data_IF_221026416120
#
_entry.id   IF_221026416120
#
_cell.length_a   1.000
_cell.length_b   1.000
_cell.length_c   1.000
_cell.angle_alpha   90.00
_cell.angle_beta   90.00
_cell.angle_gamma   90.00
#
_symmetry.space_group_name_H-M   'P 1'
#
loop_
_entity.id
_entity.type
_entity.pdbx_description
1 polymer ?
#
# COMPACT_ATOMS: atom_id res chain seq x y z
N UNK A 1 -30.45 -27.47 61.00
CA UNK A 1 -29.14 -27.35 61.29
C UNK A 1 -28.36 -26.81 59.69
N UNK A 2 -27.97 -26.17 60.04
CA UNK A 2 -26.70 -25.45 58.65
C UNK A 2 -27.53 -23.88 58.36
N UNK A 3 -26.88 -23.03 58.36
CA UNK A 3 -27.09 -21.56 58.04
C UNK A 3 -26.26 -21.18 57.10
N UNK A 4 -26.23 -20.31 56.54
CA UNK A 4 -25.89 -19.35 55.48
C UNK A 4 -25.12 -19.70 54.12
N UNK A 5 -25.61 -19.20 53.24
CA UNK A 5 -24.75 -18.57 52.19
C UNK A 5 -25.57 -17.00 51.70
N UNK A 6 -24.57 -16.25 51.72
CA UNK A 6 -24.56 -14.79 51.78
C UNK A 6 -23.76 -14.02 50.09
N UNK A 7 -25.04 -13.43 49.57
CA UNK A 7 -23.83 -13.12 47.91
C UNK A 7 -23.29 -11.90 48.19
N UNK A 8 -22.39 -11.80 47.37
CA UNK A 8 -21.67 -10.82 47.47
C UNK A 8 -22.29 -9.94 46.26
N UNK A 9 -22.04 -8.34 46.49
CA UNK A 9 -22.07 -7.50 46.23
C UNK A 9 -21.46 -6.97 44.74
N UNK A 10 -22.20 -6.80 43.79
CA UNK A 10 -21.92 -5.75 42.66
C UNK A 10 -21.00 -4.75 42.62
N UNK A 11 -19.20 -4.89 42.44
CA UNK A 11 -18.21 -3.87 42.53
C UNK A 11 -18.69 -3.21 40.90
N UNK A 12 -18.67 -2.24 40.90
CA UNK A 12 -19.04 -1.16 39.80
C UNK A 12 -17.25 -0.94 39.47
N UNK A 13 -16.82 -1.48 38.56
CA UNK A 13 -15.63 -1.25 37.86
C UNK A 13 -15.66 0.13 36.70
N UNK A 14 -15.51 1.00 37.08
CA UNK A 14 -14.92 2.16 36.26
C UNK A 14 -13.85 1.43 35.09
N UNK A 15 -14.14 1.84 33.58
CA UNK A 15 -12.75 1.12 32.39
C UNK A 15 -11.78 2.34 32.78
N UNK A 16 -10.61 1.73 33.04
CA UNK A 16 -9.31 2.30 33.11
C UNK A 16 -9.19 3.00 31.90
N UNK A 17 -8.62 4.44 31.75
CA UNK A 17 -8.56 5.57 30.94
C UNK A 17 -7.39 4.76 30.36
N UNK A 18 -7.36 5.11 28.79
CA UNK A 18 -6.39 4.70 27.82
C UNK A 18 -5.10 5.29 28.29
N UNK A 19 -3.90 4.28 28.38
CA UNK A 19 -2.56 5.01 28.21
C UNK A 19 -2.12 6.21 27.51
N UNK A 20 -1.97 7.58 27.81
CA UNK A 20 -0.85 8.70 26.97
C UNK A 20 0.10 8.10 26.65
N UNK A 21 0.08 8.17 25.42
CA UNK A 21 1.76 8.43 24.77
C UNK A 21 2.40 7.02 24.36
N UNK A 22 2.08 6.30 23.70
CA UNK A 22 2.65 5.44 22.67
C UNK A 22 3.99 6.20 22.51
N UNK A 23 5.18 5.27 22.76
CA UNK A 23 6.38 5.82 22.51
C UNK A 23 6.71 6.20 20.91
N UNK A 24 7.14 7.41 20.07
CA UNK A 24 7.87 7.33 18.66
C UNK A 24 8.31 6.18 18.16
N UNK A 25 8.26 5.47 17.32
CA UNK A 25 8.16 4.31 17.04
C UNK A 25 10.31 4.19 16.87
N UNK A 26 10.74 3.18 17.61
CA UNK A 26 12.44 3.21 18.34
C UNK A 26 12.98 2.99 16.67
N UNK A 27 12.69 2.67 15.11
CA UNK A 27 13.08 2.62 14.55
C UNK A 27 13.53 4.06 13.96
N UNK A 28 13.32 4.94 13.97
CA UNK A 28 13.26 6.55 13.46
C UNK A 28 14.72 7.15 14.27
N UNK A 29 14.60 6.93 15.11
CA UNK A 29 15.44 7.22 16.63
C UNK A 29 16.91 6.87 15.73
N UNK A 30 17.20 5.25 15.37
CA UNK A 30 17.90 4.53 15.13
C UNK A 30 18.25 5.39 13.83
N UNK A 31 17.42 5.25 13.06
CA UNK A 31 17.89 6.38 11.77
C UNK A 31 18.87 7.52 11.70
N UNK A 32 18.26 8.62 12.98
CA UNK A 32 18.83 9.57 12.71
C UNK A 32 20.21 9.33 13.99
N UNK A 33 19.91 8.79 14.78
CA UNK A 33 21.69 8.63 15.23
C UNK A 33 22.72 8.18 14.29
N UNK A 34 22.48 7.24 13.52
CA UNK A 34 23.38 6.64 12.54
C UNK A 34 23.74 7.51 11.59
N UNK A 35 22.70 8.58 11.29
CA UNK A 35 23.41 9.33 10.56
C UNK A 35 24.06 10.60 10.93
N UNK A 36 23.96 10.68 12.36
CA UNK A 36 24.70 12.12 12.84
C UNK A 36 26.40 11.46 13.47
N UNK A 37 26.40 9.90 13.43
CA UNK A 37 27.21 9.29 14.18
C UNK A 37 27.94 9.21 12.86
N UNK A 38 27.23 9.28 11.47
CA UNK A 38 28.18 9.18 10.32
C UNK A 38 28.86 10.96 10.34
N UNK A 39 28.08 11.79 10.29
CA UNK A 39 28.65 12.68 10.29
C UNK A 39 29.68 13.49 11.39
N UNK A 40 29.66 12.88 12.46
CA UNK A 40 30.56 13.22 13.46
C UNK A 40 32.09 12.31 12.82
N UNK A 41 32.49 10.85 12.87
CA UNK A 41 33.03 10.82 12.13
C UNK A 41 33.71 11.18 10.99
N UNK A 42 32.54 11.50 10.32
CA UNK A 42 33.60 12.28 9.04
C UNK A 42 33.67 13.82 9.37
N UNK A 43 33.39 14.31 10.53
CA UNK A 43 34.10 15.92 10.95
C UNK A 43 32.56 16.74 10.20
N UNK A 44 31.95 16.49 10.06
CA UNK A 44 30.80 16.84 8.81
C UNK A 44 29.78 17.59 10.50
N UNK A 45 28.86 18.93 9.68
CA UNK A 45 28.03 19.44 11.03
C UNK A 45 26.88 19.75 9.95
N UNK A 46 25.38 19.36 10.69
CA UNK A 46 24.40 19.51 9.89
C UNK A 46 24.43 21.23 8.99
N UNK A 47 24.20 21.27 8.20
CA UNK A 47 23.79 22.33 6.69
C UNK A 47 22.13 22.31 6.93
N UNK A 48 21.28 21.61 6.69
CA UNK A 48 20.16 22.06 6.32
C UNK A 48 19.30 20.26 6.91
N UNK A 49 18.06 20.73 7.54
CA UNK A 49 17.65 19.48 7.70
C UNK A 49 15.52 20.06 7.41
N UNK A 50 15.08 18.66 7.05
CA UNK A 50 13.78 19.05 6.48
C UNK A 50 12.92 17.87 6.82
N UNK A 51 12.53 17.71 8.13
CA UNK A 51 11.67 16.34 8.94
C UNK A 51 10.33 16.17 8.28
N UNK A 52 10.03 16.77 7.26
CA UNK A 52 8.39 16.67 6.31
C UNK A 52 8.89 15.73 4.81
N UNK A 53 10.32 15.79 4.47
CA UNK A 53 10.73 14.99 3.57
C UNK A 53 11.84 13.95 3.64
N UNK A 54 12.57 14.19 5.07
CA UNK A 54 13.25 13.31 5.54
C UNK A 54 14.51 13.90 5.35
N UNK A 55 14.69 15.25 4.78
CA UNK A 55 15.79 15.66 4.31
C UNK A 55 17.25 15.85 5.30
N UNK A 56 18.20 15.60 5.19
CA UNK A 56 19.42 15.80 6.15
C UNK A 56 20.62 16.28 5.41
N UNK A 57 21.16 17.36 5.42
CA UNK A 57 22.62 17.15 4.79
C UNK A 57 23.41 18.12 5.60
N UNK A 58 24.92 17.49 5.49
CA UNK A 58 25.68 17.83 6.36
C UNK A 58 26.66 18.11 5.38
N UNK A 59 27.72 19.28 6.19
CA UNK A 59 28.83 19.72 5.39
C UNK A 59 29.98 20.07 6.38
N UNK A 60 31.26 19.94 5.55
CA UNK A 60 32.72 20.37 6.77
C UNK A 60 32.45 21.96 6.62
N UNK A 61 31.77 22.61 5.99
CA UNK A 61 31.86 24.07 5.84
C UNK A 61 32.70 24.53 4.52
N UNK A 62 33.25 24.04 3.84
CA UNK A 62 33.64 24.56 2.88
C UNK A 62 33.86 23.82 1.83
N UNK A 63 33.86 22.54 1.21
CA UNK A 63 34.02 21.72 0.07
C UNK A 63 32.81 20.24 0.51
N UNK A 64 32.92 19.74 1.20
CA UNK A 64 32.08 18.59 1.36
C UNK A 64 30.61 18.68 1.46
N UNK A 65 29.90 17.68 0.83
CA UNK A 65 28.37 17.67 1.12
C UNK A 65 28.29 16.32 1.28
N UNK A 66 27.33 15.73 2.26
CA UNK A 66 26.47 14.57 2.18
C UNK A 66 25.34 14.71 2.30
N UNK A 67 24.67 14.55 1.60
CA UNK A 67 23.14 13.94 1.74
C UNK A 67 22.06 12.62 2.08
N UNK A 68 21.09 12.93 2.87
CA UNK A 68 20.30 11.67 3.10
C UNK A 68 19.10 12.11 2.89
N UNK A 69 18.01 10.95 2.47
CA UNK A 69 16.44 11.58 2.22
C UNK A 69 15.83 10.17 2.82
N UNK A 70 14.36 10.85 2.99
CA UNK A 70 13.64 9.63 3.40
C UNK A 70 14.20 8.79 5.13
N UNK A 71 13.92 7.69 5.11
CA UNK A 71 14.20 7.32 6.63
C UNK A 71 15.15 5.92 6.26
N UNK A 72 16.45 6.14 5.17
CA UNK A 72 17.48 5.14 5.06
C UNK A 72 19.07 5.96 5.64
N UNK A 73 19.47 4.82 6.25
CA UNK A 73 20.67 5.24 7.03
C UNK A 73 21.71 4.88 6.07
N UNK A 74 22.20 4.73 4.90
CA UNK A 74 22.84 4.79 3.86
C UNK A 74 22.65 6.60 3.72
N UNK A 75 23.73 7.25 3.00
CA UNK A 75 23.51 8.58 2.26
C UNK A 75 22.81 8.39 0.67
N UNK A 76 22.73 9.06 0.25
CA UNK A 76 22.14 9.61 -1.36
C UNK A 76 23.56 9.61 -1.98
N UNK A 77 24.21 10.46 -1.33
CA UNK A 77 25.78 10.64 -2.05
C UNK A 77 26.58 11.50 -1.16
N UNK A 78 27.79 11.58 -0.76
CA UNK A 78 28.77 12.38 -0.27
C UNK A 78 29.89 12.74 -0.85
N UNK A 79 30.07 13.69 -1.67
CA UNK A 79 31.08 14.51 -2.85
C UNK A 79 31.35 15.59 -2.55
N UNK A 80 32.31 15.75 -3.58
CA UNK A 80 33.31 17.25 -3.20
C UNK A 80 33.00 18.26 -3.87
N UNK A 81 33.26 19.45 -3.62
CA UNK A 81 32.39 20.72 -4.50
C UNK A 81 33.75 21.49 -4.65
N UNK A 82 34.32 22.50 -4.90
CA UNK A 82 35.03 23.68 -5.98
C UNK A 82 35.13 23.92 -4.78
N UNK A 83 33.90 24.73 -4.02
CA UNK A 83 33.89 25.83 -2.88
C UNK A 83 32.54 25.74 -2.17
N UNK A 84 32.20 26.09 -1.13
CA UNK A 84 30.91 26.36 -0.19
C UNK A 84 29.66 27.12 -1.24
N UNK A 85 29.70 27.64 -2.23
CA UNK A 85 28.98 27.99 -3.07
C UNK A 85 28.37 26.92 -3.82
N UNK A 86 29.15 26.13 -4.37
CA UNK A 86 28.59 25.23 -4.59
C UNK A 86 27.75 23.63 -4.02
N UNK A 87 28.45 23.85 -2.45
CA UNK A 87 28.00 22.92 -1.51
C UNK A 87 26.55 23.37 -1.68
N UNK A 88 26.21 24.95 -1.18
CA UNK A 88 24.95 25.69 -1.33
C UNK A 88 23.99 24.79 -2.17
N UNK A 89 24.16 25.07 -3.88
CA UNK A 89 23.88 25.47 -4.88
C UNK A 89 23.59 23.42 -5.25
N UNK A 90 23.98 22.67 -4.84
CA UNK A 90 24.07 21.08 -4.19
C UNK A 90 23.17 20.77 -3.66
N UNK A 91 23.12 21.76 -2.44
CA UNK A 91 22.03 21.11 -1.34
C UNK A 91 20.63 21.60 -1.53
N UNK A 92 20.60 22.62 -2.26
CA UNK A 92 19.26 23.33 -3.25
C UNK A 92 18.41 22.74 -4.01
N UNK A 93 19.35 22.06 -4.77
CA UNK A 93 18.99 21.41 -5.97
C UNK A 93 18.37 19.77 -5.11
N UNK A 94 19.26 19.23 -4.12
CA UNK A 94 18.83 18.09 -3.50
C UNK A 94 17.96 17.82 -2.93
N UNK A 95 17.36 18.90 -2.01
CA UNK A 95 16.17 19.32 -1.40
C UNK A 95 15.02 19.80 -2.36
N UNK A 96 15.08 20.51 -2.93
CA UNK A 96 13.96 20.87 -4.41
C UNK A 96 13.56 19.45 -4.48
N UNK A 97 14.40 18.63 -5.18
CA UNK A 97 13.98 17.31 -5.37
C UNK A 97 13.59 16.45 -4.89
N UNK A 98 13.93 16.61 -3.26
CA UNK A 98 13.55 15.75 -2.26
C UNK A 98 11.64 15.97 -1.61
N UNK A 99 11.39 17.20 -1.71
CA UNK A 99 10.39 17.75 -1.71
C UNK A 99 9.20 17.64 -2.46
N UNK A 100 9.92 17.42 -3.77
CA UNK A 100 8.84 17.29 -4.89
C UNK A 100 8.35 15.72 -5.02
N UNK A 101 9.57 15.14 -4.98
CA UNK A 101 9.36 13.42 -4.29
C UNK A 101 8.16 13.54 -3.17
N UNK A 102 8.18 13.77 -2.29
CA UNK A 102 7.62 13.68 -0.98
C UNK A 102 6.06 14.28 -1.33
N UNK A 103 5.92 15.50 -2.16
CA UNK A 103 4.71 15.91 -2.58
C UNK A 103 3.84 15.12 -3.83
N UNK A 104 4.51 14.34 -4.70
CA UNK A 104 4.27 13.13 -5.39
C UNK A 104 3.76 11.87 -4.54
N UNK A 105 4.57 11.72 -3.57
CA UNK A 105 4.38 10.45 -2.65
C UNK A 105 2.95 10.95 -1.77
N UNK A 106 2.78 12.28 -1.44
CA UNK A 106 1.59 12.44 -0.67
C UNK A 106 0.33 12.15 -1.52
N UNK A 107 0.60 13.18 -3.05
CA UNK A 107 -0.58 13.66 -3.65
C UNK A 107 -1.11 11.35 -4.37
N UNK A 108 -0.23 10.89 -4.81
CA UNK A 108 -0.34 9.39 -4.87
C UNK A 108 -1.16 8.62 -3.23
N UNK A 109 -1.04 9.47 -2.41
CA UNK A 109 -1.48 8.78 -1.09
C UNK A 109 -3.53 9.09 -1.08
N UNK A 110 -3.32 10.35 -1.98
CA UNK A 110 -4.75 10.79 -1.38
C UNK A 110 -5.96 10.27 -2.79
N UNK A 111 -4.63 10.16 -3.57
CA UNK A 111 -5.71 9.25 -5.04
C UNK A 111 -6.85 8.49 -4.34
N UNK A 112 -8.14 8.36 -4.55
CA UNK A 112 -9.20 7.68 -4.21
C UNK A 112 -9.22 6.57 -5.29
N UNK A 113 -9.36 5.04 -4.23
CA UNK A 113 -9.64 4.24 -4.99
C UNK A 113 -10.82 4.47 -6.02
N UNK A 114 -11.00 3.39 -6.85
CA UNK A 114 -12.05 3.81 -8.26
C UNK A 114 -12.89 2.45 -7.68
N UNK A 115 -13.05 1.92 -6.63
CA UNK A 115 -14.12 0.37 -6.58
C UNK A 115 -14.82 0.75 -5.15
N UNK A 116 -15.98 0.29 -5.43
CA UNK A 116 -17.06 0.48 -4.30
C UNK A 116 -17.24 -1.16 -3.50
N UNK A 117 -17.95 -1.14 -2.64
CA UNK A 117 -18.67 -2.69 -2.51
C UNK A 117 -19.61 -2.96 -3.24
N UNK A 118 -19.36 -4.38 -3.85
CA UNK A 118 -20.01 -5.25 -4.69
C UNK A 118 -19.54 -5.12 -5.83
N UNK A 119 -18.19 -4.27 -6.07
CA UNK A 119 -17.86 -4.19 -6.99
C UNK A 119 -16.79 -5.78 -7.49
N UNK A 120 -16.80 -5.95 -8.98
CA UNK A 120 -16.19 -7.12 -9.47
C UNK A 120 -15.22 -6.99 -10.78
N UNK A 121 -14.04 -7.28 -10.15
CA UNK A 121 -12.78 -7.31 -10.68
C UNK A 121 -12.20 -8.82 -11.34
N UNK A 122 -11.60 -8.70 -12.03
CA UNK A 122 -11.36 -9.62 -13.07
C UNK A 122 -10.04 -9.76 -13.36
N UNK A 123 -9.12 -11.44 -13.34
CA UNK A 123 -7.97 -11.24 -13.31
C UNK A 123 -7.24 -12.51 -14.54
N UNK A 124 -7.25 -11.71 -15.29
CA UNK A 124 -6.68 -12.82 -16.82
C UNK A 124 -5.14 -13.17 -16.65
N UNK A 125 -4.92 -14.45 -16.11
CA UNK A 125 -3.30 -14.85 -15.70
C UNK A 125 -3.49 -16.09 -16.61
N UNK A 126 -1.52 -16.29 -16.98
CA UNK A 126 -1.22 -18.04 -17.53
C UNK A 126 0.25 -17.40 -17.84
N UNK A 127 0.55 -18.64 -18.27
CA UNK A 127 1.79 -18.55 -19.26
C UNK A 127 1.48 -19.48 -20.43
N UNK A 128 1.27 -21.11 -20.20
CA UNK A 128 0.38 -21.47 -21.62
C UNK A 128 -1.12 -21.61 -21.68
N UNK A 129 -1.86 -21.31 -20.80
CA UNK A 129 -2.89 -21.25 -20.89
C UNK A 129 -3.40 -20.00 -19.84
N UNK A 130 -4.98 -19.66 -20.44
CA UNK A 130 -5.65 -18.38 -20.13
C UNK A 130 -6.41 -18.80 -18.69
N UNK A 131 -5.70 -18.71 -17.64
CA UNK A 131 -6.91 -18.94 -16.79
C UNK A 131 -7.51 -17.37 -15.92
N UNK A 132 -8.94 -17.46 -15.99
CA UNK A 132 -9.59 -16.34 -15.31
C UNK A 132 -9.88 -16.54 -13.69
N UNK A 133 -9.80 -15.35 -13.24
CA UNK A 133 -10.14 -15.10 -11.57
C UNK A 133 -11.34 -14.37 -11.48
N UNK A 134 -12.34 -14.38 -10.80
CA UNK A 134 -12.92 -13.15 -10.36
C UNK A 134 -12.70 -12.75 -8.68
N UNK A 135 -13.07 -11.57 -8.26
CA UNK A 135 -13.07 -11.36 -7.21
C UNK A 135 -13.91 -10.31 -6.37
N UNK A 136 -14.83 -10.01 -5.47
CA UNK A 136 -15.96 -9.08 -5.11
C UNK A 136 -15.20 -8.09 -4.40
N UNK A 137 -15.29 -6.99 -4.12
CA UNK A 137 -15.23 -5.83 -2.96
C UNK A 137 -16.28 -6.18 -1.72
N UNK A 138 -15.71 -6.79 -0.99
CA UNK A 138 -16.98 -6.86 0.27
C UNK A 138 -16.29 -6.08 1.41
N UNK A 139 -15.58 -5.20 0.96
CA UNK A 139 -15.23 -4.27 2.01
C UNK A 139 -14.43 -3.09 1.74
N UNK A 140 -14.28 -2.02 1.85
CA UNK A 140 -13.27 -0.77 1.96
C UNK A 140 -12.53 -0.13 3.57
N UNK A 141 -11.51 -0.64 3.26
CA UNK A 141 -10.67 -0.22 4.29
C UNK A 141 -9.62 1.12 3.98
N UNK A 142 -10.03 2.10 4.80
CA UNK A 142 -9.43 3.51 4.44
C UNK A 142 -9.34 4.50 3.20
N UNK A 143 -7.93 5.21 2.79
CA UNK A 143 -8.41 5.50 1.04
C UNK A 143 -8.18 4.79 0.28
N UNK A 144 -7.54 3.82 0.53
CA UNK A 144 -6.39 3.04 -0.83
C UNK A 144 -6.64 1.25 -0.61
N UNK A 145 -6.83 1.23 0.20
CA UNK A 145 -7.43 -0.44 0.66
C UNK A 145 -8.64 -1.04 0.14
N UNK A 146 -9.13 -2.16 -0.29
CA UNK A 146 -10.29 -2.57 -0.21
C UNK A 146 -10.24 -4.38 0.31
N UNK A 147 -10.82 -4.59 1.04
CA UNK A 147 -11.12 -6.09 1.20
C UNK A 147 -11.97 -6.86 -0.21
N UNK A 148 -10.82 -7.69 -0.69
CA UNK A 148 -11.52 -8.73 -1.98
C UNK A 148 -11.60 -10.18 -1.30
N UNK A 149 -12.77 -10.53 -1.86
CA UNK A 149 -13.15 -12.10 -1.86
C UNK A 149 -13.25 -12.95 -2.98
N UNK A 150 -12.44 -13.85 -3.45
CA UNK A 150 -13.11 -14.68 -4.64
C UNK A 150 -13.98 -14.85 -4.80
N UNK A 151 -14.71 -15.32 -5.90
CA UNK A 151 -16.14 -15.56 -6.50
C UNK A 151 -16.01 -16.36 -7.33
N UNK A 152 -17.17 -17.16 -7.62
CA UNK A 152 -17.46 -18.46 -8.35
C UNK A 152 -17.46 -18.08 -9.98
N UNK A 153 -16.95 -18.80 -11.21
CA UNK A 153 -17.27 -18.20 -12.39
C UNK A 153 -18.23 -19.43 -13.56
N UNK A 154 -19.32 -18.91 -13.79
CA UNK A 154 -20.07 -19.44 -14.50
C UNK A 154 -19.28 -19.69 -15.66
N UNK A 155 -18.67 -21.16 -16.42
CA UNK A 155 -18.20 -21.21 -17.73
C UNK A 155 -19.03 -21.65 -18.50
N UNK A 156 -18.76 -21.50 -19.52
CA UNK A 156 -19.25 -22.08 -20.90
C UNK A 156 -18.64 -22.66 -22.24
N UNK A 157 -19.14 -23.38 -22.46
CA UNK A 157 -17.27 -24.08 -23.27
C UNK A 157 -18.14 -23.27 -25.10
N UNK A 158 -17.28 -23.47 -26.05
CA UNK A 158 -17.88 -23.30 -27.25
C UNK A 158 -18.04 -25.06 -27.81
N UNK A 159 -19.27 -25.13 -28.41
CA UNK A 159 -19.59 -25.88 -28.76
C UNK A 159 -18.59 -26.81 -30.31
N UNK A 160 -18.04 -25.73 -30.65
CA UNK A 160 -17.06 -25.89 -31.87
C UNK A 160 -15.33 -25.73 -31.59
N UNK A 161 -15.47 -25.26 -30.53
CA UNK A 161 -14.02 -25.73 -29.90
C UNK A 161 -13.42 -26.40 -28.89
N UNK A 162 -12.69 -27.13 -29.04
CA UNK A 162 -12.16 -27.71 -27.69
C UNK A 162 -11.29 -27.28 -27.00
N UNK A 163 -11.55 -27.16 -25.80
CA UNK A 163 -10.59 -26.24 -24.57
C UNK A 163 -10.76 -24.79 -24.85
N UNK A 164 -11.77 -23.98 -25.25
CA UNK A 164 -11.63 -22.85 -24.78
C UNK A 164 -13.13 -22.75 -24.33
N UNK A 165 -13.49 -21.50 -24.08
CA UNK A 165 -14.97 -20.99 -23.42
C UNK A 165 -15.15 -19.40 -23.39
N UNK A 166 -16.06 -19.72 -22.34
CA UNK A 166 -15.74 -17.66 -21.63
C UNK A 166 -16.41 -17.79 -20.15
N UNK A 167 -16.12 -17.30 -19.29
CA UNK A 167 -15.85 -17.23 -17.96
C UNK A 167 -17.25 -16.29 -18.05
N UNK A 168 -17.86 -15.96 -16.98
CA UNK A 168 -18.68 -15.09 -16.60
C UNK A 168 -18.42 -14.44 -14.84
N UNK A 169 -18.76 -13.48 -13.60
CA UNK A 169 -18.98 -13.91 -12.53
C UNK A 169 -19.87 -14.08 -11.78
N UNK A 170 -20.05 -14.84 -10.91
CA UNK A 170 -20.77 -14.73 -10.19
C UNK A 170 -21.01 -14.12 -8.82
N UNK A 171 -21.35 -12.98 -8.57
CA UNK A 171 -20.86 -12.31 -6.87
C UNK A 171 -22.06 -13.09 -6.26
N UNK A 172 -21.45 -12.61 -4.94
CA UNK A 172 -22.15 -13.55 -3.92
C UNK A 172 -21.54 -15.06 -3.81
N UNK A 173 -21.50 -15.66 -5.00
CA UNK A 173 -21.15 -16.74 -4.73
C UNK A 173 -19.34 -17.06 -4.40
N UNK A 174 -18.66 -16.76 -2.90
CA UNK A 174 -18.02 -17.00 -2.72
C UNK A 174 -16.93 -18.17 -2.53
N UNK A 175 -15.78 -18.56 -3.11
CA UNK A 175 -15.38 -19.44 -3.07
C UNK A 175 -13.43 -19.41 -2.30
N UNK A 176 -13.34 -18.18 -2.10
CA UNK A 176 -11.82 -18.04 -0.82
C UNK A 176 -12.00 -17.01 0.25
N UNK A 177 -11.28 -17.04 1.05
CA UNK A 177 -10.88 -16.20 2.19
C UNK A 177 -10.99 -15.00 1.61
N UNK A 178 -11.76 -14.15 2.52
CA UNK A 178 -11.43 -12.72 2.19
C UNK A 178 -9.94 -12.25 2.68
N UNK A 179 -8.91 -11.35 2.08
CA UNK A 179 -7.72 -10.74 1.87
C UNK A 179 -8.22 -9.40 1.45
N UNK A 180 -6.72 -8.04 2.50
CA UNK A 180 -6.97 -6.81 1.87
C UNK A 180 -5.61 -6.96 0.79
N UNK A 181 -5.97 -5.68 -0.13
CA UNK A 181 -5.60 -5.60 -0.66
C UNK A 181 -4.91 -4.33 -1.44
N UNK A 182 -4.09 -3.52 -1.67
CA UNK A 182 -3.73 -2.01 -2.06
C UNK A 182 -4.39 -1.69 -3.61
N UNK A 183 -5.67 -0.42 -3.43
CA UNK A 183 -6.08 -0.32 -4.83
C UNK A 183 -4.77 0.74 -5.59
N UNK A 184 -4.95 0.62 -6.98
CA UNK A 184 -4.57 1.43 -7.84
C UNK A 184 -5.75 2.28 -8.71
N UNK A 185 -6.31 2.93 -8.24
CA UNK A 185 -7.29 3.44 -8.68
C UNK A 185 -8.35 1.85 -9.49
N UNK A 186 -8.66 1.47 -10.49
CA UNK A 186 -10.15 0.76 -9.88
C UNK A 186 -9.33 -0.73 -10.32
N UNK A 187 -7.73 -0.91 -10.48
CA UNK A 187 -7.01 -1.97 -10.32
C UNK A 187 -6.44 -2.19 -9.03
N UNK A 188 -5.79 -3.58 -8.79
CA UNK A 188 -4.95 -4.19 -7.72
C UNK A 188 -4.07 -5.00 -8.02
N UNK A 189 -3.13 -4.94 -7.78
CA UNK A 189 -1.80 -6.00 -7.93
C UNK A 189 -2.36 -7.31 -6.56
N UNK A 190 -2.67 -8.70 -7.38
CA UNK A 190 -3.26 -10.14 -6.16
C UNK A 190 -1.76 -10.92 -5.89
N UNK A 191 -0.95 -11.36 -6.92
CA UNK A 191 0.46 -11.78 -7.22
C UNK A 191 1.27 -11.03 -8.14
N UNK A 192 2.36 -10.78 -7.69
CA UNK A 192 3.22 -10.70 -8.85
C UNK A 192 2.93 -10.84 -10.20
N UNK A 193 2.26 -12.06 -10.84
CA UNK A 193 2.05 -12.32 -11.94
C UNK A 193 0.24 -12.36 -12.09
N UNK A 194 -0.44 -11.90 -11.28
CA UNK A 194 -2.19 -11.89 -11.07
C UNK A 194 -2.46 -10.28 -10.86
N UNK A 195 -2.36 -9.65 -11.54
CA UNK A 195 -3.15 -8.36 -11.60
C UNK A 195 -5.02 -7.88 -12.22
N UNK A 196 -5.34 -7.76 -11.16
CA UNK A 196 -7.14 -7.46 -11.33
C UNK A 196 -7.24 -6.35 -11.15
N UNK A 197 -8.10 -6.00 -12.63
CA UNK A 197 -9.15 -4.68 -13.09
C UNK A 197 -10.84 -4.99 -12.49
N UNK A 198 -11.55 -3.59 -12.31
CA UNK A 198 -12.55 -3.68 -12.20
C UNK A 198 -13.30 -4.34 -13.83
N UNK A 199 -14.36 -5.02 -13.34
CA UNK A 199 -15.22 -5.12 -14.79
C UNK A 199 -16.01 -4.29 -14.54
N UNK A 200 -16.46 -3.87 -15.45
CA UNK A 200 -17.66 -2.45 -15.79
C UNK A 200 -18.76 -3.53 -16.09
N UNK A 201 -20.32 -4.04 -15.71
CA UNK A 201 -21.33 -4.60 -16.28
C UNK A 201 -21.38 -3.97 -17.25
N UNK A 202 -22.38 -4.82 -18.37
CA UNK A 202 -22.29 -4.43 -19.21
C UNK A 202 -24.10 -3.89 -19.83
N UNK A 203 -24.60 -4.29 -18.96
CA UNK A 203 -25.97 -3.13 -18.38
C UNK A 203 -26.51 -3.88 -17.36
N UNK A 204 -27.17 -2.77 -16.84
CA UNK A 204 -28.04 -3.23 -15.57
C UNK A 204 -29.74 -3.25 -15.67
N UNK A 205 -29.98 -4.11 -15.33
CA UNK A 205 -31.29 -4.60 -15.54
C UNK A 205 -32.22 -4.82 -14.01
N UNK A 206 -33.11 -4.07 -13.80
CA UNK A 206 -33.92 -4.29 -12.82
C UNK A 206 -33.04 -4.78 -11.34
N UNK A 207 -31.47 -3.94 -11.31
CA UNK A 207 -30.52 -3.92 -10.82
C UNK A 207 -29.87 -5.70 -10.53
N UNK A 208 -29.75 -6.14 -11.44
CA UNK A 208 -29.25 -6.90 -12.13
C UNK A 208 -27.98 -7.22 -12.84
N UNK A 209 -27.12 -7.03 -12.59
CA UNK A 209 -25.94 -6.47 -13.07
C UNK A 209 -25.36 -8.17 -14.46
N UNK A 210 -25.27 -7.38 -15.57
CA UNK A 210 -24.67 -8.24 -16.56
C UNK A 210 -23.54 -8.23 -16.76
N UNK A 211 -22.63 -9.06 -16.88
CA UNK A 211 -21.23 -8.76 -17.11
C UNK A 211 -20.72 -9.20 -18.30
N UNK A 212 -19.57 -8.75 -19.09
CA UNK A 212 -18.91 -9.03 -20.37
C UNK A 212 -18.39 -10.37 -19.93
N UNK A 213 -18.63 -11.40 -20.93
CA UNK A 213 -17.76 -12.39 -20.91
C UNK A 213 -16.54 -12.40 -21.04
N UNK A 214 -15.35 -13.06 -20.46
CA UNK A 214 -14.21 -13.53 -20.59
C UNK A 214 -13.50 -14.77 -20.99
N UNK A 215 -12.92 -14.29 -21.98
CA UNK A 215 -12.39 -15.40 -22.84
C UNK A 215 -10.96 -16.64 -22.24
N UNK A 216 -11.56 -17.45 -22.06
CA UNK A 216 -10.26 -18.33 -21.92
C UNK A 216 -9.88 -19.71 -22.60
N UNK A 217 -8.80 -19.72 -22.55
CA UNK A 217 -7.97 -20.77 -23.63
C UNK A 217 -7.55 -22.27 -22.71
N UNK A 218 -7.47 -23.33 -23.03
CA UNK A 218 -6.77 -24.57 -22.63
C UNK A 218 -6.31 -25.16 -23.56
N UNK A 219 -5.05 -25.76 -23.75
CA UNK A 219 -4.47 -26.73 -24.48
C UNK A 219 -4.91 -27.96 -24.10
N UNK A 220 -4.98 -29.26 -24.96
CA UNK A 220 -5.38 -30.37 -24.02
C UNK A 220 -3.51 -31.38 -24.40
#
# INVERSE_FOLDING_TARGET
>A
MNPLNTAPTHETGVPPAPPEGSPKSSAGQDVKAMREAFALRCGLRVMVQDEACGFVAYTDGARLLAVFTGRRTKRDFYERHRDIAGVQARCDEALKACRERAEERQAAKTQPRGVSVGDVLVCSWGYEQTNIDFYEVVALNGAQSATLREIAASRAEFAQLDMQGTATPEPGAFIGSPFIVRMRGEACMIASYKYAKKLHPRRVVHGVREWPPQHWTAYA
#
